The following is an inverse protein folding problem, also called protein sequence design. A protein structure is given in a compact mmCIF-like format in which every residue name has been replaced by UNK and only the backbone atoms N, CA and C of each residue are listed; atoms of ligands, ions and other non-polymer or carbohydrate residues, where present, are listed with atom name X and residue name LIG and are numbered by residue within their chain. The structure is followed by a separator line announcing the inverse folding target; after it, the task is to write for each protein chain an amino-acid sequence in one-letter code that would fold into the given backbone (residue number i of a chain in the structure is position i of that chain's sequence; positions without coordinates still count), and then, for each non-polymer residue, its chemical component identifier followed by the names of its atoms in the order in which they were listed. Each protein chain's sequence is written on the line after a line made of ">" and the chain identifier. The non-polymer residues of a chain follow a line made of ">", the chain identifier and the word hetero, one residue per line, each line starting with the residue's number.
data_IF_318853188493
#
_entry.id   IF_318853188493
#
_cell.length_a   1.000
_cell.length_b   1.000
_cell.length_c   1.000
_cell.angle_alpha   90.00
_cell.angle_beta   90.00
_cell.angle_gamma   90.00
#
_symmetry.space_group_name_H-M   'P 1'
#
loop_
_entity.id
_entity.type
_entity.pdbx_description
1 polymer ?
#
# COMPACT_ATOMS: atom_id res chain seq x y z
N UNK A 1 7.50 -17.56 -41.18
CA UNK A 1 8.18 -17.41 -39.96
C UNK A 1 7.45 -17.72 -38.48
N UNK A 2 7.24 -19.29 -38.08
CA UNK A 2 5.91 -19.80 -37.27
C UNK A 2 6.81 -19.29 -35.88
N UNK A 3 5.81 -18.01 -35.35
CA UNK A 3 6.12 -17.77 -34.06
C UNK A 3 5.03 -19.18 -33.22
N UNK A 4 5.89 -20.03 -32.52
CA UNK A 4 4.98 -21.00 -31.77
C UNK A 4 4.99 -20.33 -30.03
N UNK A 5 4.46 -19.64 -30.09
CA UNK A 5 3.87 -19.40 -28.69
C UNK A 5 2.91 -20.13 -28.07
N UNK A 6 3.90 -21.01 -27.39
CA UNK A 6 3.32 -22.26 -26.23
C UNK A 6 2.09 -21.75 -26.01
N UNK A 7 1.15 -22.12 -25.98
CA UNK A 7 -0.49 -21.85 -25.86
C UNK A 7 -0.30 -23.56 -25.69
N UNK A 8 0.75 -24.62 -25.44
CA UNK A 8 0.23 -25.95 -25.80
C UNK A 8 1.13 -27.06 -24.97
N UNK A 9 1.07 -26.56 -23.72
CA UNK A 9 1.56 -27.51 -22.27
C UNK A 9 0.42 -27.51 -21.54
N UNK A 10 -0.74 -27.49 -21.50
CA UNK A 10 -1.99 -27.45 -20.62
C UNK A 10 -1.75 -26.35 -19.30
N UNK A 11 -2.27 -25.47 -19.67
CA UNK A 11 -2.78 -24.52 -18.57
C UNK A 11 -1.34 -25.09 -17.01
N UNK A 12 -0.22 -24.62 -17.62
CA UNK A 12 0.72 -24.86 -16.41
C UNK A 12 0.25 -23.90 -14.83
N UNK A 13 -0.25 -24.51 -13.67
CA UNK A 13 -0.75 -23.96 -12.93
C UNK A 13 0.14 -23.49 -12.29
N UNK A 14 0.79 -22.04 -11.90
CA UNK A 14 1.73 -21.50 -11.15
C UNK A 14 1.00 -21.70 -9.90
N UNK A 15 1.62 -22.43 -8.87
CA UNK A 15 1.11 -22.08 -6.69
C UNK A 15 1.44 -20.94 -6.58
N UNK A 16 0.82 -20.19 -5.75
CA UNK A 16 1.69 -19.24 -4.88
C UNK A 16 2.30 -18.77 -4.65
N UNK A 17 3.45 -19.92 -4.40
CA UNK A 17 4.98 -20.16 -3.66
C UNK A 17 5.68 -20.11 -5.18
N UNK A 18 5.21 -20.32 -6.04
CA UNK A 18 6.01 -20.64 -7.06
C UNK A 18 6.27 -19.40 -7.84
N UNK A 19 4.71 -18.47 -8.24
CA UNK A 19 5.02 -17.11 -8.28
C UNK A 19 5.56 -15.99 -7.69
N UNK A 20 5.56 -16.27 -6.42
CA UNK A 20 6.62 -15.25 -5.10
C UNK A 20 8.11 -15.78 -5.62
N UNK A 21 8.48 -16.89 -5.48
CA UNK A 21 9.81 -17.41 -5.82
C UNK A 21 10.16 -16.58 -7.81
N UNK A 22 9.41 -16.50 -8.45
CA UNK A 22 9.89 -15.94 -9.52
C UNK A 22 9.51 -14.68 -9.39
N UNK A 23 8.61 -13.84 -8.66
CA UNK A 23 8.95 -12.67 -8.54
C UNK A 23 10.60 -12.01 -8.42
N UNK A 24 10.44 -12.86 -6.55
CA UNK A 24 12.07 -12.27 -6.00
C UNK A 24 13.19 -13.06 -6.78
N UNK A 25 13.52 -13.45 -8.08
CA UNK A 25 14.37 -13.67 -8.83
C UNK A 25 14.19 -12.69 -9.94
N UNK A 26 13.81 -11.85 -10.14
CA UNK A 26 12.77 -10.80 -10.74
C UNK A 26 13.53 -9.57 -10.40
N UNK A 27 13.59 -9.59 -8.71
CA UNK A 27 13.85 -8.43 -8.45
C UNK A 27 15.50 -8.46 -7.39
N UNK A 28 15.99 -9.49 -7.91
CA UNK A 28 17.33 -9.40 -7.73
C UNK A 28 18.92 -8.57 -8.81
N UNK A 29 19.48 -8.25 -8.22
CA UNK A 29 20.24 -7.05 -9.09
C UNK A 29 20.54 -8.07 -9.96
N UNK A 30 20.72 -7.05 -11.37
CA UNK A 30 21.42 -8.09 -12.90
C UNK A 30 20.74 -8.57 -13.25
N UNK A 31 19.31 -9.61 -12.52
CA UNK A 31 18.37 -10.44 -13.15
C UNK A 31 17.25 -9.19 -14.33
N UNK A 32 16.44 -9.60 -15.14
CA UNK A 32 15.90 -9.09 -16.14
C UNK A 32 14.54 -9.93 -16.53
N UNK A 33 13.46 -9.27 -15.91
CA UNK A 33 12.13 -10.16 -16.72
C UNK A 33 12.35 -10.98 -17.65
N UNK A 34 12.40 -10.18 -18.52
CA UNK A 34 12.73 -11.11 -20.09
C UNK A 34 13.68 -12.28 -19.87
N UNK A 35 15.02 -12.04 -19.02
CA UNK A 35 15.95 -13.54 -18.45
C UNK A 35 15.20 -14.19 -18.01
N UNK A 36 14.45 -13.64 -16.79
CA UNK A 36 13.68 -14.78 -16.01
C UNK A 36 12.45 -15.74 -16.77
N UNK A 37 12.07 -15.13 -17.73
CA UNK A 37 10.95 -15.12 -18.20
C UNK A 37 11.70 -16.42 -19.41
N UNK A 38 12.64 -16.26 -19.78
CA UNK A 38 12.97 -17.34 -20.78
C UNK A 38 13.91 -18.63 -20.15
N UNK A 39 14.62 -18.25 -19.04
CA UNK A 39 15.22 -19.45 -18.43
C UNK A 39 14.14 -20.46 -17.27
N UNK A 40 13.34 -19.57 -17.09
CA UNK A 40 11.72 -20.72 -16.50
C UNK A 40 11.05 -20.97 -17.35
N UNK A 41 10.73 -20.70 -18.69
CA UNK A 41 9.65 -21.04 -19.51
C UNK A 41 8.45 -20.33 -18.85
N UNK A 42 8.19 -19.32 -18.38
CA UNK A 42 7.51 -18.35 -18.19
C UNK A 42 7.00 -17.19 -18.99
N UNK A 43 5.30 -17.03 -19.25
CA UNK A 43 5.54 -15.36 -20.09
C UNK A 43 5.92 -14.39 -19.55
N UNK A 44 7.06 -13.48 -19.90
CA UNK A 44 7.04 -12.52 -19.57
C UNK A 44 6.32 -11.49 -19.08
N UNK A 45 4.66 -11.81 -19.56
CA UNK A 45 3.43 -10.62 -19.54
C UNK A 45 3.33 -11.01 -17.75
N UNK A 46 2.88 -12.52 -17.41
CA UNK A 46 2.90 -13.24 -16.46
C UNK A 46 3.95 -12.36 -15.21
N UNK A 47 4.59 -12.39 -15.28
CA UNK A 47 6.20 -11.43 -14.53
C UNK A 47 5.89 -10.14 -13.93
N UNK A 48 5.50 -9.98 -14.61
CA UNK A 48 5.15 -7.75 -14.92
C UNK A 48 3.50 -7.86 -14.43
N UNK A 49 2.63 -8.74 -14.49
CA UNK A 49 1.45 -8.83 -13.68
C UNK A 49 1.68 -9.47 -12.51
N UNK A 50 2.23 -10.18 -11.72
CA UNK A 50 2.43 -10.56 -10.57
C UNK A 50 3.78 -9.69 -9.86
N UNK A 51 4.57 -8.98 -10.54
CA UNK A 51 5.47 -7.95 -10.02
C UNK A 51 4.32 -6.77 -9.44
N UNK A 52 3.53 -6.73 -10.44
CA UNK A 52 1.96 -5.32 -9.94
C UNK A 52 1.60 -6.09 -8.73
N UNK A 53 0.72 -7.09 -8.70
CA UNK A 53 0.24 -8.12 -7.72
C UNK A 53 1.03 -7.56 -5.87
N UNK A 54 2.43 -8.17 -6.57
CA UNK A 54 3.45 -8.19 -5.18
C UNK A 54 3.53 -6.84 -4.40
N UNK A 55 3.59 -5.64 -5.39
CA UNK A 55 3.74 -4.20 -5.17
C UNK A 55 2.74 -3.46 -4.12
N UNK A 56 1.12 -4.26 -5.17
CA UNK A 56 0.23 -3.73 -4.36
C UNK A 56 -0.34 -4.22 -2.48
N UNK A 57 -0.03 -5.75 -2.98
CA UNK A 57 0.02 -6.21 -1.73
C UNK A 57 1.26 -5.48 -0.60
N UNK A 58 2.20 -5.00 -1.08
CA UNK A 58 2.94 -4.72 0.50
C UNK A 58 2.80 -3.17 0.42
N UNK A 59 1.82 -2.59 -0.28
CA UNK A 59 1.31 -1.34 -0.15
C UNK A 59 0.70 -1.80 1.12
N UNK A 60 0.88 -2.03 2.35
CA UNK A 60 0.67 -1.74 3.90
C UNK A 60 0.27 0.18 4.19
N UNK A 61 -1.66 -0.01 4.79
CA UNK A 61 -1.49 0.74 4.88
C UNK A 61 -0.68 2.15 5.59
N UNK A 62 -0.35 3.11 5.91
CA UNK A 62 0.47 3.65 6.27
C UNK A 62 -0.12 2.83 8.16
N UNK A 63 1.13 2.59 9.30
CA UNK A 63 0.29 2.38 10.55
C UNK A 63 0.41 3.41 10.89
N UNK A 64 -0.89 3.96 11.96
CA UNK A 64 -0.77 5.81 12.37
C UNK A 64 -0.41 5.41 13.91
N UNK A 65 1.01 5.64 14.02
CA UNK A 65 1.15 6.01 15.59
C UNK A 65 0.81 6.53 16.00
N UNK A 66 -0.24 6.75 17.42
CA UNK A 66 -0.94 7.68 17.87
C UNK A 66 0.12 8.25 18.51
N UNK A 67 0.02 9.95 18.62
CA UNK A 67 0.67 10.89 19.08
C UNK A 67 0.18 11.18 20.28
N UNK A 68 0.46 11.32 21.63
CA UNK A 68 -0.28 11.76 22.48
C UNK A 68 0.29 13.53 22.90
N UNK A 69 -0.85 13.93 22.52
CA UNK A 69 -0.84 15.22 22.97
C UNK A 69 -1.08 16.38 24.14
N UNK A 70 -0.11 16.30 25.01
CA UNK A 70 -0.20 16.67 26.09
C UNK A 70 -0.74 18.15 26.21
N UNK A 71 -2.03 18.35 27.18
CA UNK A 71 -2.36 20.09 27.15
C UNK A 71 -1.36 20.88 27.66
N UNK A 72 -0.21 21.37 27.34
CA UNK A 72 0.21 22.57 28.36
C UNK A 72 -0.80 23.53 29.11
N UNK A 73 -1.29 23.63 30.25
CA UNK A 73 -2.37 24.04 31.38
C UNK A 73 -1.77 25.49 30.65
N UNK A 74 -1.95 26.41 30.29
CA UNK A 74 -1.87 27.79 30.46
C UNK A 74 -3.05 28.16 31.24
N UNK A 75 -2.37 28.83 32.46
CA UNK A 75 -3.91 29.59 33.18
C UNK A 75 -4.52 30.43 32.30
N UNK A 76 -5.63 30.58 32.12
CA UNK A 76 -6.18 31.74 31.43
C UNK A 76 -6.60 32.08 32.47
N UNK A 77 -6.55 33.46 33.21
CA UNK A 77 -7.25 34.11 34.17
C UNK A 77 -8.32 34.58 33.27
N UNK A 78 -9.53 34.09 34.02
CA UNK A 78 -10.58 35.05 33.24
C UNK A 78 -11.04 36.36 34.21
N UNK A 79 -10.48 37.25 33.78
CA UNK A 79 -10.80 38.76 34.84
C UNK A 79 -11.56 39.24 33.55
N UNK A 80 -13.04 38.94 34.16
CA UNK A 80 -14.10 39.97 34.68
C UNK A 80 -14.40 40.79 32.89
N UNK A 81 -15.70 41.23 33.32
CA UNK A 81 -16.70 41.45 33.91
C UNK A 81 -18.31 41.31 33.48
N UNK A 82 -19.28 40.67 34.01
CA UNK A 82 -20.57 40.31 33.67
C UNK A 82 -21.34 41.68 33.28
N UNK A 83 -21.94 41.54 32.01
CA UNK A 83 -22.63 42.60 32.29
C UNK A 83 -24.78 42.41 33.24
N UNK A 84 -24.55 43.67 33.77
CA UNK A 84 -25.66 43.38 34.60
C UNK A 84 -27.11 42.86 34.01
N UNK A 85 -27.43 42.13 34.53
CA UNK A 85 -29.04 42.03 34.00
C UNK A 85 -29.76 43.24 34.53
N UNK A 86 -30.16 44.05 33.38
CA UNK A 86 -31.34 45.07 33.62
C UNK A 86 -32.31 44.48 33.87
N UNK A 87 -32.87 44.19 35.66
CA UNK A 87 -33.96 43.72 35.99
C UNK A 87 -34.67 45.02 36.17
N UNK A 88 -35.72 45.73 35.06
CA UNK A 88 -36.74 46.87 35.23
C UNK A 88 -38.14 46.24 34.55
N UNK A 89 -38.83 45.32 35.59
CA UNK A 89 -39.68 46.29 36.20
C UNK A 89 -41.34 46.03 35.70
N UNK A 90 -41.94 45.15 35.77
CA UNK A 90 -43.77 45.11 35.22
C UNK A 90 -44.06 47.20 35.12
N UNK A 91 -45.04 46.77 34.02
CA UNK A 91 -46.50 47.00 34.26
C UNK A 91 -47.33 45.85 33.23
#
# INVERSE_FOLDING_TARGET
>A
MQINVLGAERRRRWSYGEKVRLVEVTLRPGETVCGVARRHGVAHNLLFIWRRQARQRDRAVPALVPVEITPVAAPISSDAPQPALHHLRSV
#
